data_IF_928303442704
#
_entry.id   IF_928303442704
#
_cell.length_a   1.000
_cell.length_b   1.000
_cell.length_c   1.000
_cell.angle_alpha   90.00
_cell.angle_beta   90.00
_cell.angle_gamma   90.00
#
_symmetry.space_group_name_H-M   'P 1'
#
loop_
_entity.id
_entity.type
_entity.pdbx_description
1 polymer ?
#
# COMPACT_ATOMS: atom_id res chain seq x y z
N UNK A 1 -7.27 -5.94 13.54
CA UNK A 1 -7.57 -6.84 12.11
C UNK A 1 -9.05 -6.92 11.61
N UNK A 2 -9.19 -7.35 10.61
CA UNK A 2 -10.56 -7.24 10.07
C UNK A 2 -10.71 -8.98 8.94
N UNK A 3 -11.54 -9.67 9.48
CA UNK A 3 -12.05 -11.51 9.36
C UNK A 3 -12.53 -11.10 7.59
N UNK A 4 -11.66 -11.96 6.82
CA UNK A 4 -12.59 -12.16 5.71
C UNK A 4 -12.19 -13.97 5.38
N UNK A 5 -13.65 -14.06 4.84
CA UNK A 5 -14.27 -15.48 4.76
C UNK A 5 -14.29 -15.76 3.31
N UNK A 6 -13.67 -17.18 2.70
CA UNK A 6 -14.48 -17.20 1.36
C UNK A 6 -14.29 -19.12 1.03
N UNK A 7 -14.90 -19.08 0.33
CA UNK A 7 -14.48 -20.49 -0.20
C UNK A 7 -13.63 -20.77 -0.52
N UNK A 8 -12.69 -21.93 -0.52
CA UNK A 8 -11.43 -22.77 -0.94
C UNK A 8 -11.80 -23.65 -1.74
N UNK A 9 -11.68 -24.03 -3.29
CA UNK A 9 -11.49 -25.57 -4.27
C UNK A 9 -11.05 -26.13 -2.90
N UNK A 10 -11.06 -27.78 -3.27
CA UNK A 10 -10.72 -28.44 -2.41
C UNK A 10 -9.12 -28.88 -3.08
N UNK A 11 -8.44 -28.61 -4.01
CA UNK A 11 -7.51 -29.09 -4.62
C UNK A 11 -6.42 -27.81 -4.18
N UNK A 12 -6.87 -26.65 -4.23
CA UNK A 12 -6.27 -25.31 -3.28
C UNK A 12 -5.86 -25.60 -1.89
N UNK A 13 -6.85 -25.94 -1.10
CA UNK A 13 -7.07 -26.30 0.09
C UNK A 13 -5.48 -27.28 0.64
N UNK A 14 -5.49 -28.95 -0.28
CA UNK A 14 -4.62 -29.53 -0.39
C UNK A 14 -3.12 -28.61 -0.48
N UNK A 15 -3.29 -27.99 -1.36
CA UNK A 15 -1.76 -26.88 -1.92
C UNK A 15 -0.89 -26.22 -0.46
N UNK A 16 -2.03 -25.50 -0.27
CA UNK A 16 -1.93 -24.71 0.98
C UNK A 16 -1.51 -25.19 2.13
N UNK A 17 -2.19 -26.57 2.54
CA UNK A 17 -2.03 -27.41 3.86
C UNK A 17 -0.30 -28.18 3.64
N UNK A 18 0.01 -28.17 2.31
CA UNK A 18 1.14 -28.62 1.89
C UNK A 18 2.23 -28.06 2.48
N UNK A 19 2.26 -26.73 1.72
CA UNK A 19 3.23 -25.36 1.97
C UNK A 19 3.17 -25.13 3.71
N UNK A 20 2.10 -24.91 4.09
CA UNK A 20 2.14 -24.63 5.52
C UNK A 20 2.96 -25.63 6.46
N UNK A 21 2.36 -26.84 6.14
CA UNK A 21 3.51 -27.75 6.86
C UNK A 21 5.00 -28.04 6.78
N UNK A 22 4.81 -28.02 5.39
CA UNK A 22 6.54 -27.46 4.75
C UNK A 22 7.50 -26.19 5.63
N UNK A 23 6.57 -25.04 5.63
CA UNK A 23 7.10 -23.91 6.47
C UNK A 23 6.93 -23.76 8.28
N UNK A 24 5.97 -24.54 8.47
CA UNK A 24 6.03 -24.47 10.38
C UNK A 24 5.56 -22.93 10.11
N UNK A 25 4.26 -22.31 9.18
CA UNK A 25 3.30 -21.42 9.69
C UNK A 25 1.78 -21.78 9.17
N UNK A 26 1.30 -20.95 9.80
CA UNK A 26 -0.37 -21.06 10.12
C UNK A 26 -0.93 -20.39 8.46
N UNK A 27 -1.84 -21.27 8.53
CA UNK A 27 -2.67 -20.78 6.77
C UNK A 27 -2.81 -19.62 6.47
N UNK A 28 -3.09 -18.65 7.88
CA UNK A 28 -3.60 -17.06 7.45
C UNK A 28 -2.55 -16.35 7.19
N UNK A 29 -1.49 -16.76 7.65
CA UNK A 29 0.12 -16.18 7.73
C UNK A 29 0.27 -16.60 6.24
N UNK A 30 0.45 -17.29 5.29
CA UNK A 30 0.59 -17.86 3.99
C UNK A 30 -0.22 -17.10 3.63
N UNK A 31 -1.64 -16.66 3.32
CA UNK A 31 -2.96 -16.13 2.68
C UNK A 31 -2.60 -14.75 2.99
N UNK A 32 -2.51 -14.00 3.59
CA UNK A 32 -2.06 -12.80 4.08
C UNK A 32 -0.77 -12.23 3.51
N UNK A 33 0.51 -12.96 3.15
CA UNK A 33 1.63 -12.59 2.37
C UNK A 33 1.15 -12.78 1.23
N UNK A 34 0.09 -13.75 0.59
CA UNK A 34 0.49 -13.88 -1.01
C UNK A 34 -0.62 -12.44 -1.12
N UNK A 35 -1.49 -12.36 -0.60
CA UNK A 35 -2.28 -11.16 -0.61
C UNK A 35 -2.08 -10.16 -0.49
N UNK A 36 -1.01 -9.28 0.28
CA UNK A 36 -0.22 -8.69 0.06
C UNK A 36 0.66 -8.31 -1.05
N UNK A 37 1.70 -9.64 -1.69
CA UNK A 37 2.62 -9.74 -2.53
C UNK A 37 1.30 -9.02 -4.08
N UNK A 38 0.11 -9.64 -4.15
CA UNK A 38 -0.88 -9.57 -5.09
C UNK A 38 -1.33 -8.45 -5.42
N UNK A 39 -1.28 -7.88 -3.83
CA UNK A 39 -1.54 -6.21 -3.85
C UNK A 39 -0.53 -5.49 -4.42
N UNK A 40 0.54 -5.55 -3.82
CA UNK A 40 1.30 -4.54 -4.05
C UNK A 40 1.82 -4.90 -5.62
N UNK A 41 1.90 -5.73 -6.07
CA UNK A 41 2.79 -6.16 -7.02
C UNK A 41 1.50 -6.16 -8.29
N UNK A 42 0.14 -5.88 -8.12
CA UNK A 42 -0.60 -5.17 -9.04
C UNK A 42 -0.40 -3.59 -9.03
N UNK A 43 -0.03 -3.39 -10.36
CA UNK A 43 0.42 -1.61 -10.64
C UNK A 43 -0.75 -0.94 -11.07
N UNK A 44 -2.02 -1.46 -10.99
CA UNK A 44 -3.20 -1.01 -10.06
C UNK A 44 -3.42 -0.01 -9.63
N UNK A 45 -3.41 -0.86 -8.43
CA UNK A 45 -3.26 0.02 -6.66
C UNK A 45 -2.44 1.01 -6.65
N UNK A 46 -1.00 0.45 -7.32
CA UNK A 46 0.27 1.86 -7.00
C UNK A 46 -0.46 3.20 -7.65
N UNK A 47 -1.48 2.90 -8.77
CA UNK A 47 -1.83 4.13 -9.24
C UNK A 47 -2.99 4.53 -8.20
N UNK A 48 -2.71 4.84 -7.19
CA UNK A 48 -3.10 5.73 -5.63
C UNK A 48 -3.46 6.83 -6.53
N UNK A 49 -5.00 7.78 -6.37
CA UNK A 49 -4.15 9.04 -6.56
C UNK A 49 -3.67 9.99 -6.29
N UNK A 50 -3.59 10.98 -6.56
CA UNK A 50 -2.52 12.11 -5.92
C UNK A 50 -2.70 12.40 -4.46
N UNK A 51 -3.80 12.21 -4.09
CA UNK A 51 -4.09 12.53 -2.58
C UNK A 51 -3.89 11.12 -1.88
N UNK A 52 -4.04 10.13 -2.25
CA UNK A 52 -3.74 8.88 -1.23
C UNK A 52 -2.13 8.64 -1.23
N UNK A 53 -1.48 9.33 -2.28
CA UNK A 53 0.10 9.16 -2.20
C UNK A 53 0.63 10.70 -1.30
N UNK A 54 0.17 11.52 -0.87
CA UNK A 54 0.69 12.74 -0.26
C UNK A 54 0.36 12.87 1.05
N UNK A 55 -0.22 11.94 1.31
CA UNK A 55 -0.45 12.17 3.10
C UNK A 55 0.80 11.95 4.26
N UNK A 56 2.10 11.66 3.78
CA UNK A 56 3.27 12.49 4.11
C UNK A 56 3.72 13.53 3.49
N UNK A 57 3.39 13.94 2.61
CA UNK A 57 3.94 15.25 2.26
C UNK A 57 3.25 16.38 3.13
N UNK A 58 2.17 16.50 3.43
CA UNK A 58 1.68 17.44 4.23
C UNK A 58 2.46 17.54 5.77
N UNK A 59 3.19 19.00 5.91
CA UNK A 59 3.96 19.30 6.96
C UNK A 59 5.61 18.68 6.86
N UNK A 60 6.27 18.11 5.56
CA UNK A 60 7.12 17.16 5.68
C UNK A 60 8.29 18.41 5.69
N UNK A 61 7.86 19.33 5.12
CA UNK A 61 9.16 20.17 5.19
C UNK A 61 9.14 21.78 6.21
N UNK A 62 10.13 21.63 6.78
CA UNK A 62 10.31 22.32 7.93
C UNK A 62 11.18 23.50 7.86
N UNK A 63 10.93 24.79 8.71
CA UNK A 63 11.54 25.86 7.98
C UNK A 63 11.28 26.48 7.42
N UNK A 64 10.12 26.12 6.24
CA UNK A 64 9.41 26.94 5.09
C UNK A 64 8.90 28.11 5.44
N UNK A 65 8.25 29.30 5.18
CA UNK A 65 7.72 30.40 4.95
C UNK A 65 6.12 29.50 5.14
N UNK A 66 5.17 30.64 6.18
CA UNK A 66 3.81 30.46 6.38
C UNK A 66 2.94 29.55 5.26
N UNK A 67 3.02 30.58 3.95
CA UNK A 67 2.27 30.53 3.20
C UNK A 67 3.15 30.43 1.09
N UNK A 68 3.53 29.34 1.04
CA UNK A 68 4.16 29.11 -0.52
C UNK A 68 3.58 28.91 -1.50
N UNK A 69 2.17 28.73 -1.31
CA UNK A 69 1.14 28.30 -2.27
C UNK A 69 0.56 29.36 -3.02
N UNK A 70 0.52 30.99 -2.00
CA UNK A 70 -0.80 31.93 -2.60
C UNK A 70 0.52 33.10 -2.11
N UNK A 71 1.69 32.89 -1.96
CA UNK A 71 1.84 34.58 -1.53
C UNK A 71 2.87 34.59 -3.02
N UNK A 72 2.73 35.74 -3.49
CA UNK A 72 2.99 36.03 -4.95
C UNK A 72 4.76 36.08 -4.88
N UNK A 73 5.35 37.19 -3.44
CA UNK A 73 7.02 37.10 -3.39
C UNK A 73 7.47 36.09 -3.44
N UNK A 74 6.95 34.79 -3.35
CA UNK A 74 8.03 33.25 -3.33
C UNK A 74 7.48 32.59 -4.61
N UNK A 75 6.39 33.02 -5.16
CA UNK A 75 6.52 32.88 -6.70
C UNK A 75 7.23 33.20 -7.88
N UNK A 76 7.94 33.86 -8.25
CA UNK A 76 8.71 34.86 -8.80
C UNK A 76 9.79 33.69 -9.39
N UNK A 77 9.30 33.60 -10.47
CA UNK A 77 9.87 32.85 -11.59
C UNK A 77 9.42 31.01 -11.81
N UNK A 78 8.85 31.04 -11.20
CA UNK A 78 8.35 29.37 -11.13
C UNK A 78 7.45 29.40 -12.61
N UNK A 79 7.73 28.53 -13.39
CA UNK A 79 7.59 27.31 -14.29
C UNK A 79 7.67 28.48 -15.61
N UNK A 80 9.13 29.27 -15.52
CA UNK A 80 10.09 29.38 -16.80
C UNK A 80 11.27 28.79 -17.00
#
# INVERSE_FOLDING_TARGET
MKTLSFKVPAGLDRKLAAVVKRRGVRKSVLVREALSRYLEESSELRRGSFLDLAGDLFGCVKGAPADLASNPRYLAGFGR
#
